data_IF_701564169931
#
_entry.id   IF_701564169931
#
_cell.length_a   1.000
_cell.length_b   1.000
_cell.length_c   1.000
_cell.angle_alpha   90.00
_cell.angle_beta   90.00
_cell.angle_gamma   90.00
#
_symmetry.space_group_name_H-M   'P 1'
#
loop_
_entity.id
_entity.type
_entity.pdbx_description
1 polymer ?
#
# COMPACT_ATOMS: atom_id res chain seq x y z
N UNK A 1 -4.36 6.08 37.57
CA UNK A 1 -4.28 5.02 37.30
C UNK A 1 -4.80 3.99 36.25
N UNK A 2 -5.51 4.92 34.75
CA UNK A 2 -5.67 3.91 33.66
C UNK A 2 -4.58 3.60 32.91
N UNK A 3 -3.28 4.57 32.84
CA UNK A 3 -2.11 4.33 32.07
C UNK A 3 -1.67 2.93 32.82
N UNK A 4 -1.24 3.06 34.17
CA UNK A 4 -0.76 2.00 34.90
C UNK A 4 -1.72 0.53 34.22
N UNK A 5 -2.41 0.69 34.63
CA UNK A 5 -3.34 -0.39 34.47
C UNK A 5 -3.33 -0.65 32.64
N UNK A 6 -3.23 -0.12 31.85
CA UNK A 6 -2.51 -0.33 30.00
C UNK A 6 -1.02 -0.93 30.64
N UNK A 7 -0.15 -0.60 31.18
CA UNK A 7 1.05 -0.55 30.97
C UNK A 7 1.30 -2.19 31.39
N UNK A 8 0.62 -2.46 32.64
CA UNK A 8 0.50 -3.63 33.33
C UNK A 8 -0.20 -4.92 32.18
N UNK A 9 -1.15 -4.68 31.77
CA UNK A 9 -1.99 -5.74 30.91
C UNK A 9 -0.91 -5.77 29.59
N UNK A 10 -0.27 -4.33 28.50
CA UNK A 10 0.75 -4.85 27.89
C UNK A 10 1.88 -5.81 28.48
N UNK A 11 2.35 -5.26 29.34
CA UNK A 11 3.77 -6.03 29.55
C UNK A 11 3.18 -7.59 29.98
N UNK A 12 2.02 -8.04 30.48
CA UNK A 12 1.06 -9.61 30.52
C UNK A 12 1.19 -9.98 28.95
N UNK A 13 0.95 -9.72 28.65
CA UNK A 13 0.95 -9.95 26.92
C UNK A 13 1.56 -10.11 26.23
N UNK A 14 2.92 -8.82 26.63
CA UNK A 14 4.18 -9.33 25.86
C UNK A 14 4.80 -10.46 26.53
N UNK A 15 4.61 -10.98 27.93
CA UNK A 15 5.29 -12.20 28.61
C UNK A 15 4.67 -13.14 28.22
N UNK A 16 3.12 -13.00 28.10
CA UNK A 16 2.46 -14.62 27.15
C UNK A 16 2.81 -15.04 25.99
N UNK A 17 3.33 -13.28 24.99
CA UNK A 17 3.33 -14.04 23.43
C UNK A 17 5.17 -14.39 23.83
N UNK A 18 6.05 -14.20 24.91
CA UNK A 18 7.62 -14.52 24.68
C UNK A 18 7.33 -16.10 24.89
N UNK A 19 6.87 -16.41 26.33
CA UNK A 19 6.31 -17.67 26.76
C UNK A 19 5.73 -18.74 25.83
N UNK A 20 4.68 -18.03 24.86
CA UNK A 20 3.89 -19.28 24.27
C UNK A 20 4.31 -19.15 22.45
N UNK A 21 4.56 -18.45 22.17
CA UNK A 21 4.73 -18.47 20.19
C UNK A 21 6.25 -19.01 20.60
N UNK A 22 6.90 -19.70 21.02
CA UNK A 22 8.48 -19.92 20.82
C UNK A 22 9.57 -19.15 20.60
N UNK A 23 10.33 -19.67 19.69
CA UNK A 23 11.59 -18.53 19.39
C UNK A 23 11.14 -17.84 18.03
N UNK A 24 10.96 -16.53 18.02
CA UNK A 24 11.34 -15.72 16.97
C UNK A 24 12.52 -15.71 16.22
N UNK A 25 12.38 -15.89 15.11
CA UNK A 25 13.67 -15.93 13.86
C UNK A 25 14.17 -14.26 14.43
N UNK A 26 13.34 -13.33 14.27
CA UNK A 26 13.63 -11.83 14.77
C UNK A 26 13.05 -11.36 15.72
N UNK A 27 13.00 -10.33 16.54
CA UNK A 27 12.46 -9.74 17.83
C UNK A 27 13.66 -8.37 17.52
N UNK A 28 12.28 -7.02 16.99
CA UNK A 28 12.75 -5.54 17.69
C UNK A 28 12.01 -4.90 18.75
N UNK A 29 12.14 -4.01 19.26
CA UNK A 29 11.32 -2.95 20.35
C UNK A 29 11.20 -1.79 19.15
N UNK A 30 10.46 -1.44 18.87
CA UNK A 30 9.91 0.43 18.59
C UNK A 30 8.64 0.66 18.45
N UNK A 31 8.96 1.81 17.96
CA UNK A 31 7.52 2.60 17.47
C UNK A 31 7.10 2.35 16.24
N UNK A 32 5.53 1.95 16.25
CA UNK A 32 4.72 1.36 15.07
C UNK A 32 4.13 3.16 14.77
N UNK A 33 4.68 2.95 13.44
CA UNK A 33 3.46 4.72 12.94
C UNK A 33 2.25 4.09 12.59
N UNK A 34 2.15 2.72 12.31
CA UNK A 34 0.49 2.32 12.04
C UNK A 34 -0.64 2.43 13.07
N UNK A 35 0.13 2.11 14.29
CA UNK A 35 -0.96 1.92 15.59
C UNK A 35 -0.04 2.66 16.83
N UNK A 36 0.63 4.06 16.26
CA UNK A 36 1.08 4.97 16.75
C UNK A 36 1.41 4.41 18.65
N UNK A 37 2.33 3.38 18.81
CA UNK A 37 2.26 2.96 19.77
C UNK A 37 3.64 2.37 19.90
N UNK A 38 4.61 2.41 21.08
CA UNK A 38 5.66 1.30 21.26
C UNK A 38 5.59 -0.02 21.22
N UNK A 39 6.44 -0.93 20.82
CA UNK A 39 5.53 -2.02 20.22
C UNK A 39 7.12 -2.74 20.47
N UNK A 40 6.82 -4.20 20.11
CA UNK A 40 7.74 -5.62 19.69
C UNK A 40 7.61 -6.14 18.87
N UNK A 41 8.43 -5.70 16.86
CA UNK A 41 7.61 -6.36 15.96
C UNK A 41 8.58 -7.82 15.80
N UNK A 42 7.99 -8.79 14.74
CA UNK A 42 8.37 -9.92 15.34
C UNK A 42 8.46 -10.82 13.87
N UNK A 43 9.37 -11.82 13.98
CA UNK A 43 9.19 -12.08 12.69
C UNK A 43 9.36 -13.89 12.89
N UNK A 44 8.83 -14.66 12.52
CA UNK A 44 8.74 -16.47 12.59
C UNK A 44 9.94 -17.10 11.89
N UNK A 45 9.87 -15.98 10.47
CA UNK A 45 11.37 -16.88 9.35
C UNK A 45 12.21 -15.67 9.27
N UNK A 46 12.92 -15.88 8.10
CA UNK A 46 13.46 -14.99 7.45
C UNK A 46 12.93 -13.63 6.36
N UNK A 47 12.14 -14.57 5.62
CA UNK A 47 11.12 -13.58 4.90
C UNK A 47 10.24 -12.75 5.76
N UNK A 48 11.13 -11.49 6.08
CA UNK A 48 10.78 -10.67 6.63
C UNK A 48 8.93 -9.64 5.82
N UNK A 49 9.38 -9.84 4.72
CA UNK A 49 8.07 -8.72 4.35
C UNK A 49 6.91 -9.05 4.78
N UNK A 50 6.53 -10.56 4.70
CA UNK A 50 5.44 -10.80 5.43
C UNK A 50 5.25 -11.27 6.49
N UNK A 51 6.20 -11.70 7.53
CA UNK A 51 6.12 -12.24 9.00
C UNK A 51 6.74 -11.16 9.55
N UNK A 52 7.71 -10.08 9.38
CA UNK A 52 7.66 -9.12 10.92
C UNK A 52 6.88 -8.28 11.02
N UNK A 53 6.25 -8.79 11.70
CA UNK A 53 4.89 -8.14 12.46
C UNK A 53 4.69 -7.55 13.21
N UNK A 54 4.24 -6.29 13.51
CA UNK A 54 3.52 -5.32 14.79
C UNK A 54 2.74 -6.35 15.83
N UNK A 55 3.22 -6.55 17.14
CA UNK A 55 2.56 -7.17 17.88
C UNK A 55 0.90 -6.61 18.37
N UNK A 56 0.84 -5.10 17.89
CA UNK A 56 -0.22 -4.62 18.52
C UNK A 56 -0.94 -4.05 17.49
N UNK A 57 -0.79 -4.00 15.67
CA UNK A 57 -1.64 -3.90 15.00
C UNK A 57 -1.90 -4.95 13.65
N UNK A 58 -0.38 -5.86 13.84
CA UNK A 58 -0.44 -7.07 12.77
C UNK A 58 0.30 -6.44 11.26
N UNK A 59 0.84 -4.98 11.87
CA UNK A 59 1.45 -4.35 10.57
C UNK A 59 2.30 -4.98 10.02
N UNK A 60 2.87 -4.68 8.51
CA UNK A 60 3.93 -5.61 7.89
C UNK A 60 4.97 -4.22 7.82
N UNK A 61 6.35 -4.50 7.21
CA UNK A 61 7.23 -3.22 7.10
C UNK A 61 6.87 -2.04 5.96
N UNK A 62 6.32 -2.64 4.86
CA UNK A 62 5.92 -1.94 3.48
C UNK A 62 4.36 -1.16 3.98
N UNK A 63 3.94 -1.27 5.10
CA UNK A 63 2.41 -1.14 5.64
C UNK A 63 2.84 0.20 6.43
N UNK A 64 3.80 -0.29 7.45
CA UNK A 64 4.82 0.80 8.29
C UNK A 64 5.57 2.15 6.89
N UNK A 65 6.41 1.46 6.06
CA UNK A 65 6.95 2.58 5.21
C UNK A 65 5.49 3.57 4.40
N UNK A 66 5.14 3.17 4.24
CA UNK A 66 3.86 4.08 3.27
C UNK A 66 3.21 4.76 4.29
N UNK A 67 2.91 4.69 5.56
CA UNK A 67 2.67 5.60 6.74
C UNK A 67 3.48 6.04 6.72
N UNK A 68 4.64 5.59 7.33
CA UNK A 68 5.76 6.95 7.84
C UNK A 68 5.92 8.04 6.72
N UNK A 69 6.30 7.16 5.48
CA UNK A 69 6.09 8.37 4.48
C UNK A 69 5.21 9.37 4.32
N UNK A 70 3.42 9.01 3.83
CA UNK A 70 2.61 9.91 4.27
C UNK A 70 3.17 10.66 5.60
N UNK A 71 3.65 10.28 6.64
CA UNK A 71 3.59 11.24 7.77
C UNK A 71 4.56 12.30 7.61
N UNK A 72 5.61 11.91 7.40
CA UNK A 72 6.58 12.98 7.15
C UNK A 72 6.25 13.86 6.15
N UNK A 73 6.18 13.71 5.14
CA UNK A 73 5.37 14.30 3.44
C UNK A 73 4.25 15.14 3.58
N UNK A 74 3.36 14.43 4.46
CA UNK A 74 1.93 15.36 4.68
C UNK A 74 1.79 15.25 6.13
N UNK A 75 2.24 16.17 6.60
CA UNK A 75 2.27 16.29 8.27
C UNK A 75 0.39 16.47 9.08
N UNK A 76 -0.22 17.23 7.76
CA UNK A 76 -1.46 17.78 8.11
C UNK A 76 -2.78 16.48 7.36
N UNK A 77 -2.24 14.97 6.97
CA UNK A 77 -3.02 14.25 6.10
C UNK A 77 -4.12 13.71 6.80
N UNK A 78 -4.16 13.57 8.45
CA UNK A 78 -5.68 13.42 8.40
C UNK A 78 -6.38 14.39 7.95
N UNK A 79 -6.58 15.22 7.48
CA UNK A 79 -7.30 16.46 6.62
C UNK A 79 -7.13 16.57 5.39
N UNK A 80 -6.59 15.75 4.63
CA UNK A 80 -6.62 15.49 3.28
C UNK A 80 -7.68 14.33 2.89
N UNK A 81 -8.05 14.83 1.44
CA UNK A 81 -9.15 13.98 1.02
C UNK A 81 -8.34 12.94 0.38
N UNK A 82 -8.80 11.66 0.81
CA UNK A 82 -7.18 10.75 0.13
C UNK A 82 -8.68 9.87 -0.15
N UNK A 83 -7.94 8.71 -1.39
CA UNK A 83 -8.55 7.86 -2.06
C UNK A 83 -7.30 6.58 -1.85
N UNK A 84 -7.70 5.66 -1.00
CA UNK A 84 -6.81 4.49 -1.40
C UNK A 84 -7.95 2.98 -2.23
N UNK A 85 -7.22 2.71 -3.50
CA UNK A 85 -7.92 2.02 -3.82
C UNK A 85 -6.87 0.18 -3.07
N UNK A 86 -8.17 -0.92 -2.84
CA UNK A 86 -7.76 -1.77 -2.51
C UNK A 86 -7.46 -2.05 -0.85
N UNK A 87 -8.16 -1.43 0.23
CA UNK A 87 -7.18 -1.42 0.96
C UNK A 87 -7.61 -2.49 1.82
N UNK A 88 -6.38 -2.39 2.70
CA UNK A 88 -6.05 -3.69 3.52
C UNK A 88 -7.09 -3.61 5.36
N UNK A 89 -7.65 -4.55 5.98
CA UNK A 89 -7.80 -4.26 7.31
C UNK A 89 -7.08 -3.55 8.23
N UNK A 90 -5.67 -3.56 8.06
CA UNK A 90 -4.78 -3.57 9.10
C UNK A 90 -3.73 -2.65 8.91
N UNK A 91 -2.56 -2.20 9.29
CA UNK A 91 -1.92 -1.52 8.79
C UNK A 91 -2.19 0.18 8.75
N UNK A 92 -1.45 0.85 7.53
CA UNK A 92 -2.32 2.23 7.23
C UNK A 92 -3.49 2.00 6.73
N UNK A 93 -3.84 1.54 5.99
CA UNK A 93 -5.32 1.38 5.64
C UNK A 93 -6.59 1.72 6.86
N UNK A 94 -5.73 0.76 7.92
CA UNK A 94 -6.45 0.85 9.69
C UNK A 94 -6.54 2.13 10.18
N UNK A 95 -5.01 2.70 9.69
CA UNK A 95 -5.34 4.15 10.36
C UNK A 95 -5.70 4.72 10.01
N UNK A 96 -5.63 5.17 8.10
CA UNK A 96 -6.51 6.26 7.28
C UNK A 96 -8.02 6.07 7.92
N UNK A 97 -8.67 4.96 7.71
CA UNK A 97 -10.15 4.53 8.24
C UNK A 97 -10.42 5.21 9.42
N UNK A 98 -9.74 5.04 10.65
CA UNK A 98 -9.77 5.29 11.82
C UNK A 98 -9.83 7.56 12.24
N UNK A 99 -8.41 7.71 11.20
CA UNK A 99 -8.32 9.04 11.73
C UNK A 99 -8.24 10.31 10.59
N UNK A 100 -8.45 9.71 9.08
CA UNK A 100 -8.36 10.40 8.21
C UNK A 100 -9.99 10.91 7.48
N UNK A 101 -10.25 12.53 8.42
CA UNK A 101 -11.15 12.99 7.93
C UNK A 101 -12.46 13.13 6.87
N UNK A 102 -11.45 12.82 5.38
CA UNK A 102 -12.25 12.44 4.30
C UNK A 102 -11.26 11.48 3.33
N UNK A 103 -11.97 10.18 3.80
CA UNK A 103 -11.13 8.78 3.43
C UNK A 103 -12.61 8.10 2.64
N UNK A 104 -12.17 7.63 1.35
CA UNK A 104 -12.11 7.08 0.46
C UNK A 104 -11.90 5.54 -0.19
N UNK A 105 -12.26 4.87 0.06
CA UNK A 105 -12.12 3.30 0.00
C UNK A 105 -12.69 2.24 -1.44
N UNK A 106 -12.07 2.31 -1.76
CA UNK A 106 -12.08 1.64 -3.45
C UNK A 106 -12.03 0.16 -3.41
N UNK A 107 -12.40 -0.77 -4.12
CA UNK A 107 -12.31 -2.55 -4.72
C UNK A 107 -12.84 -2.36 -5.75
N UNK A 108 -12.03 -3.35 -6.91
CA UNK A 108 -12.97 -3.43 -8.34
C UNK A 108 -13.65 -5.07 -8.25
N UNK A 109 -14.98 -4.84 -8.24
CA UNK A 109 -15.64 -6.12 -9.03
C UNK A 109 -15.71 -5.81 -10.17
N UNK A 110 -15.26 -6.50 -11.21
CA UNK A 110 -15.68 -6.65 -12.72
C UNK A 110 -16.98 -6.45 -13.19
N UNK A 111 -17.50 -7.40 -12.52
CA UNK A 111 -19.39 -7.52 -12.79
C UNK A 111 -20.55 -6.67 -12.29
N UNK A 112 -20.02 -5.65 -11.91
CA UNK A 112 -21.02 -4.52 -11.24
C UNK A 112 -20.68 -3.32 -11.66
N UNK A 113 -21.56 -2.34 -11.83
CA UNK A 113 -21.45 -1.11 -12.30
C UNK A 113 -19.97 0.03 -11.15
N UNK A 114 -19.49 0.94 -12.15
CA UNK A 114 -18.56 1.95 -11.42
C UNK A 114 -19.16 2.56 -10.79
N UNK A 115 -18.62 3.19 -9.62
CA UNK A 115 -19.02 4.18 -8.71
C UNK A 115 -20.26 3.33 -7.96
N UNK A 116 -20.41 2.23 -7.78
CA UNK A 116 -21.59 1.88 -6.87
C UNK A 116 -21.02 1.01 -5.82
N UNK A 117 -21.97 1.12 -4.62
CA UNK A 117 -21.20 0.59 -2.99
C UNK A 117 -21.62 -0.77 -2.95
N UNK A 118 -20.55 -1.54 -2.36
CA UNK A 118 -20.29 -3.28 -2.66
C UNK A 118 -20.15 -3.47 -1.36
N UNK A 119 -20.36 -4.11 -0.18
CA UNK A 119 -19.49 -3.85 1.01
C UNK A 119 -19.39 -3.28 1.68
N UNK A 120 -19.65 -1.70 1.37
CA UNK A 120 -18.66 -0.56 1.85
C UNK A 120 -17.97 -0.24 1.42
N UNK A 121 -17.65 -0.60 0.38
CA UNK A 121 -16.19 -0.14 -0.63
C UNK A 121 -17.28 0.46 -2.40
N UNK A 122 -16.65 1.72 -2.80
CA UNK A 122 -16.93 1.57 -3.76
C UNK A 122 -16.43 1.04 -4.89
N UNK A 123 -17.25 0.53 -5.80
CA UNK A 123 -16.89 -0.17 -6.87
C UNK A 123 -15.65 1.12 -8.31
N UNK A 124 -14.86 0.80 -8.39
CA UNK A 124 -13.73 1.83 -9.20
C UNK A 124 -12.49 0.23 -10.11
N UNK A 125 -12.78 1.37 -10.96
CA UNK A 125 -11.58 0.29 -12.30
C UNK A 125 -10.50 1.58 -11.98
N UNK A 126 -8.89 1.57 -11.45
CA UNK A 126 -7.98 2.51 -11.97
C UNK A 126 -7.99 3.13 -13.50
N UNK A 127 -8.15 1.68 -14.16
CA UNK A 127 -7.82 1.97 -15.77
C UNK A 127 -9.17 3.19 -15.44
N UNK A 128 -10.12 3.45 -15.43
CA UNK A 128 -11.55 4.49 -15.92
C UNK A 128 -12.52 4.65 -14.43
N UNK A 129 -11.52 5.38 -14.19
CA UNK A 129 -12.19 5.85 -12.53
C UNK A 129 -13.36 6.99 -12.95
N UNK A 130 -14.90 7.07 -11.99
CA UNK A 130 -15.80 7.63 -12.34
C UNK A 130 -16.08 9.02 -11.07
N UNK A 131 -14.28 9.34 -10.34
CA UNK A 131 -14.70 10.58 -10.13
C UNK A 131 -13.76 11.14 -10.73
N UNK A 132 -14.36 12.68 -10.29
CA UNK A 132 -14.27 13.70 -11.06
C UNK A 132 -12.76 14.06 -11.27
N UNK A 133 -12.16 15.30 -11.60
CA UNK A 133 -11.01 15.68 -12.06
C UNK A 133 -10.66 16.52 -11.05
N UNK A 134 -9.32 16.57 -10.43
CA UNK A 134 -9.12 17.50 -9.01
C UNK A 134 -9.78 16.94 -7.90
N UNK A 135 -10.26 15.41 -7.69
CA UNK A 135 -10.84 15.52 -6.62
C UNK A 135 -10.02 15.20 -5.13
N UNK A 136 -8.98 14.57 -5.32
CA UNK A 136 -7.99 13.63 -4.16
C UNK A 136 -6.74 14.80 -4.14
N UNK A 137 -6.70 15.27 -2.70
CA UNK A 137 -4.97 14.97 -2.24
C UNK A 137 -4.23 14.61 -1.94
N UNK A 138 -4.48 13.16 -1.87
CA UNK A 138 -3.72 12.02 -2.14
C UNK A 138 -4.55 11.02 -2.78
N UNK A 139 -3.88 9.85 -3.57
CA UNK A 139 -4.50 8.76 -3.92
C UNK A 139 -3.48 7.61 -3.21
N UNK A 140 -3.56 6.28 -2.88
CA UNK A 140 -2.77 5.46 -2.30
C UNK A 140 -3.28 3.92 -3.08
N UNK A 141 -2.00 3.70 -3.39
CA UNK A 141 -1.95 2.29 -3.89
C UNK A 141 -0.92 1.57 -2.65
N UNK A 142 -1.37 0.16 -2.65
CA UNK A 142 -0.41 -0.67 -1.89
C UNK A 142 -0.34 -2.26 -2.22
N UNK A 143 0.61 -2.38 -3.23
CA UNK A 143 0.55 -3.86 -4.05
C UNK A 143 -0.82 -3.86 -4.83
N UNK A 144 -0.96 -3.18 -5.63
CA UNK A 144 -1.94 -3.02 -6.80
C UNK A 144 -1.53 -3.05 -7.88
N UNK A 145 -0.61 -2.39 -7.86
CA UNK A 145 -0.05 -1.65 -9.42
C UNK A 145 0.59 -3.03 -10.51
N UNK A 146 0.98 -3.71 -9.51
CA UNK A 146 1.43 -4.92 -10.53
C UNK A 146 0.68 -5.86 -10.91
N UNK A 147 -0.65 -5.74 -10.47
CA UNK A 147 -2.25 -6.49 -10.99
C UNK A 147 -2.93 -5.77 -12.39
N UNK A 148 -2.50 -4.77 -12.58
CA UNK A 148 -3.42 -4.13 -13.59
C UNK A 148 -2.47 -4.05 -14.92
N UNK A 149 -3.54 -4.31 -16.09
CA UNK A 149 -3.14 -4.42 -17.41
C UNK A 149 -3.01 -3.67 -18.15
N UNK A 150 -3.55 -2.57 -17.93
CA UNK A 150 -2.94 -1.12 -18.79
C UNK A 150 -2.49 0.06 -17.23
N UNK A 151 -1.31 0.23 -16.81
CA UNK A 151 -0.61 0.43 -16.23
C UNK A 151 -0.90 2.31 -16.53
N UNK A 152 -0.82 1.92 -17.58
CA UNK A 152 -0.34 3.38 -18.24
C UNK A 152 -1.82 4.19 -17.59
N UNK A 153 -2.51 3.80 -18.40
CA UNK A 153 -4.67 4.76 -18.26
C UNK A 153 -4.78 4.70 -16.25
N UNK A 154 -4.07 3.69 -15.78
CA UNK A 154 -4.59 4.08 -13.80
C UNK A 154 -3.60 5.20 -13.47
N UNK A 155 -2.11 5.45 -14.38
CA UNK A 155 -1.58 6.42 -13.65
C UNK A 155 -2.38 7.77 -14.54
N UNK A 156 -2.39 7.87 -15.22
CA UNK A 156 -3.24 8.53 -15.98
C UNK A 156 -4.48 9.33 -15.42
N UNK A 157 -5.30 7.97 -15.01
CA UNK A 157 -6.31 8.34 -14.31
C UNK A 157 -6.38 8.75 -12.79
N UNK A 158 -5.33 8.47 -11.93
CA UNK A 158 -5.04 8.57 -11.06
C UNK A 158 -4.46 10.04 -10.92
N UNK A 159 -3.82 10.42 -11.50
CA UNK A 159 -3.24 12.02 -12.48
C UNK A 159 -4.68 12.91 -12.86
N UNK A 160 -5.27 12.27 -13.74
CA UNK A 160 -6.43 13.09 -13.48
C UNK A 160 -7.41 13.38 -12.30
N UNK A 161 -7.48 12.56 -11.36
CA UNK A 161 -8.47 12.65 -9.79
C UNK A 161 -7.80 13.63 -9.22
N UNK A 162 -6.21 13.54 -9.00
CA UNK A 162 -5.30 14.29 -8.39
C UNK A 162 -5.80 15.75 -8.23
N UNK A 163 -5.70 16.69 -7.41
CA UNK A 163 -5.65 18.24 -7.10
C UNK A 163 -4.34 18.58 -7.79
N UNK A 164 -3.86 19.53 -8.04
CA UNK A 164 -2.44 20.11 -8.82
C UNK A 164 -1.85 20.32 -6.90
N UNK A 165 -0.79 19.63 -6.90
CA UNK A 165 0.08 19.44 -5.96
C UNK A 165 -0.28 17.85 -4.92
N UNK A 166 -1.55 17.75 -5.57
CA UNK A 166 -1.64 16.24 -5.01
C UNK A 166 -0.79 15.35 -5.27
N UNK A 167 -0.40 13.92 -4.31
CA UNK A 167 0.32 12.73 -5.17
C UNK A 167 -0.27 11.24 -5.06
N UNK A 168 0.23 10.76 -5.76
CA UNK A 168 -0.13 9.49 -5.77
C UNK A 168 1.12 8.38 -4.65
N UNK A 169 1.08 8.23 -3.74
CA UNK A 169 1.56 7.49 -2.87
C UNK A 169 1.90 5.70 -3.06
N UNK A 170 2.69 4.99 -3.52
CA UNK A 170 2.22 3.65 -3.53
C UNK A 170 3.16 2.29 -3.13
N UNK A 171 3.28 1.66 -2.84
CA UNK A 171 4.60 0.62 -2.94
C UNK A 171 3.53 -0.78 -3.36
N UNK A 172 4.64 -1.21 -4.67
CA UNK A 172 4.82 -2.14 -5.56
C UNK A 172 6.35 -3.05 -5.46
N UNK A 173 6.30 -4.63 -5.44
CA UNK A 173 7.00 -4.96 -5.40
C UNK A 173 8.03 -5.10 -6.50
N UNK A 174 9.22 -4.39 -6.13
CA UNK A 174 10.13 -3.84 -7.13
C UNK A 174 10.80 -5.02 -7.32
N UNK A 175 10.45 -6.49 -7.92
CA UNK A 175 11.05 -7.58 -8.33
C UNK A 175 12.38 -7.40 -9.02
N UNK A 176 12.40 -6.71 -10.00
CA UNK A 176 13.05 -6.62 -11.13
C UNK A 176 14.65 -5.46 -11.09
N UNK A 177 14.28 -4.57 -9.63
CA UNK A 177 15.05 -3.80 -9.31
C UNK A 177 15.98 -2.98 -10.10
N UNK A 178 16.94 -2.74 -10.32
CA UNK A 178 18.10 -2.09 -11.73
C UNK A 178 17.44 -2.77 -13.23
N UNK A 179 16.99 -3.88 -12.95
CA UNK A 179 16.48 -4.46 -14.87
C UNK A 179 15.18 -3.96 -15.21
N UNK A 180 14.86 -3.48 -16.06
CA UNK A 180 14.15 -3.13 -17.02
C UNK A 180 12.59 -3.74 -16.19
N UNK A 181 11.22 -3.13 -16.17
CA UNK A 181 10.14 -3.21 -16.31
C UNK A 181 9.50 -4.43 -17.09
N UNK A 182 9.15 -5.46 -16.83
CA UNK A 182 8.67 -6.67 -17.91
C UNK A 182 7.11 -7.07 -17.66
N UNK A 183 6.71 -6.71 -18.51
CA UNK A 183 4.99 -7.01 -18.71
C UNK A 183 5.08 -8.71 -18.81
N UNK A 184 4.49 -9.20 -17.70
CA UNK A 184 4.33 -10.80 -17.14
C UNK A 184 3.22 -11.36 -17.92
N UNK A 185 1.75 -10.66 -17.74
CA UNK A 185 0.28 -11.07 -18.46
C UNK A 185 -0.02 -10.05 -19.03
N UNK A 186 -0.90 -10.50 -20.37
CA UNK A 186 -2.24 -9.75 -20.85
C UNK A 186 -3.38 -10.01 -20.24
N UNK A 187 -4.32 -9.40 -20.70
CA UNK A 187 -5.78 -9.97 -20.69
C UNK A 187 -6.17 -11.11 -22.09
N UNK A 188 -7.21 -11.95 -21.68
CA UNK A 188 -7.46 -12.41 -23.44
C UNK A 188 -8.63 -11.85 -23.10
N UNK A 189 -9.40 -11.97 -24.56
CA UNK A 189 -10.84 -11.41 -24.32
C UNK A 189 -11.65 -11.80 -23.85
N UNK A 190 -11.82 -13.02 -23.34
CA UNK A 190 -12.74 -13.46 -21.89
C UNK A 190 -12.91 -12.98 -20.71
N UNK A 191 -11.24 -12.11 -20.59
CA UNK A 191 -11.12 -11.71 -19.44
C UNK A 191 -10.07 -12.31 -18.31
N UNK A 192 -9.95 -13.43 -19.05
CA UNK A 192 -8.82 -14.74 -18.32
C UNK A 192 -7.48 -14.14 -18.49
N UNK A 193 -5.93 -13.95 -17.38
CA UNK A 193 -5.12 -14.10 -17.76
C UNK A 193 -4.35 -14.58 -19.38
N UNK A 194 -3.61 -13.87 -19.83
CA UNK A 194 -2.92 -14.64 -20.92
C UNK A 194 -1.14 -14.48 -20.46
N UNK A 195 -0.60 -15.53 -19.68
CA UNK A 195 0.39 -15.26 -19.07
C UNK A 195 1.83 -15.28 -20.10
N UNK A 196 2.57 -14.44 -19.89
CA UNK A 196 3.70 -14.64 -21.02
C UNK A 196 5.12 -15.58 -20.48
N UNK A 197 4.94 -15.26 -19.36
CA UNK A 197 5.97 -15.98 -19.10
C UNK A 197 5.09 -17.33 -17.93
N UNK A 198 5.66 -17.74 -16.91
CA UNK A 198 5.69 -18.60 -15.23
C UNK A 198 3.94 -17.50 -14.54
N UNK A 199 2.95 -18.66 -14.81
CA UNK A 199 2.36 -17.88 -13.82
C UNK A 199 2.65 -17.05 -12.46
N UNK A 200 2.15 -16.41 -12.02
CA UNK A 200 2.27 -15.48 -11.06
C UNK A 200 1.48 -15.20 -10.40
N UNK A 201 0.91 -15.59 -8.98
CA UNK A 201 -0.30 -15.11 -8.50
C UNK A 201 -0.20 -14.21 -7.10
N UNK A 202 -0.89 -13.18 -6.64
CA UNK A 202 -0.77 -12.91 -5.18
C UNK A 202 -2.01 -13.10 -4.62
N UNK A 203 -2.47 -12.90 -3.47
CA UNK A 203 -3.35 -13.32 -2.50
C UNK A 203 -4.51 -12.19 -2.74
N UNK A 204 -5.65 -12.01 -2.86
CA UNK A 204 -6.47 -11.28 -3.03
C UNK A 204 -7.46 -11.05 -2.14
N UNK A 205 -8.12 -10.09 -0.95
CA UNK A 205 -9.05 -9.94 -0.30
C UNK A 205 -10.48 -10.15 -0.33
N UNK A 206 -11.15 -9.79 -1.66
CA UNK A 206 -12.17 -10.27 -2.46
C UNK A 206 -12.30 -11.22 -3.74
N UNK A 207 -11.18 -12.10 -3.77
CA UNK A 207 -11.07 -12.96 -5.11
C UNK A 207 -10.41 -14.28 -4.52
N UNK A 208 -10.97 -15.28 -4.16
CA UNK A 208 -10.18 -16.58 -3.51
C UNK A 208 -9.07 -17.39 -4.54
N UNK A 209 -9.33 -16.64 -5.80
CA UNK A 209 -8.16 -17.30 -6.48
C UNK A 209 -6.96 -16.52 -7.11
N UNK A 210 -7.33 -15.37 -6.44
CA UNK A 210 -5.68 -14.48 -6.29
C UNK A 210 -5.89 -13.26 -7.48
N UNK A 211 -5.21 -12.53 -7.48
CA UNK A 211 -4.50 -11.58 -8.78
C UNK A 211 -3.60 -12.08 -9.38
N UNK A 212 -3.74 -11.86 -10.44
CA UNK A 212 -2.46 -12.44 -11.55
C UNK A 212 -1.60 -11.40 -11.43
N UNK A 213 -0.54 -11.35 -11.50
CA UNK A 213 0.78 -10.54 -11.76
C UNK A 213 0.80 -10.36 -13.29
N UNK A 214 0.80 -9.00 -13.33
CA UNK A 214 0.49 -8.38 -14.70
C UNK A 214 1.90 -7.91 -15.38
N UNK A 215 2.54 -7.29 -14.04
CA UNK A 215 4.20 -7.00 -14.58
C UNK A 215 4.86 -7.19 -13.13
N UNK A 216 6.51 -7.42 -13.72
CA UNK A 216 7.31 -7.37 -12.88
C UNK A 216 8.14 -6.04 -12.67
N UNK A 217 8.17 -5.09 -11.71
CA UNK A 217 8.84 -3.76 -12.07
C UNK A 217 9.80 -3.80 -11.33
N UNK A 218 10.84 -2.92 -12.30
CA UNK A 218 11.75 -2.39 -11.87
C UNK A 218 12.40 -0.96 -11.43
N UNK A 219 13.05 -0.30 -10.95
CA UNK A 219 13.15 1.05 -10.65
C UNK A 219 12.89 2.10 -11.97
N UNK A 220 13.18 1.23 -12.95
CA UNK A 220 12.68 2.27 -14.22
C UNK A 220 10.81 2.39 -14.25
N UNK A 221 9.91 1.81 -13.28
CA UNK A 221 8.66 2.46 -12.66
C UNK A 221 8.62 3.97 -12.61
N UNK A 222 9.01 4.71 -11.83
CA UNK A 222 9.37 5.99 -11.61
C UNK A 222 9.62 6.85 -13.43
N UNK A 223 9.88 6.60 -14.35
CA UNK A 223 10.51 6.94 -15.24
C UNK A 223 8.88 6.73 -16.17
N UNK A 224 8.25 5.15 -16.17
CA UNK A 224 7.09 4.85 -17.05
C UNK A 224 6.17 5.94 -15.97
N UNK A 225 6.21 6.09 -14.99
CA UNK A 225 4.62 6.87 -14.33
C UNK A 225 4.96 8.32 -14.68
N UNK A 226 6.57 9.24 -15.01
CA UNK A 226 6.50 10.64 -15.28
C UNK A 226 6.38 10.53 -16.79
N UNK A 227 6.40 9.76 -17.49
CA UNK A 227 6.41 9.35 -18.85
C UNK A 227 4.74 9.81 -19.51
N UNK A 228 4.43 8.96 -18.06
CA UNK A 228 2.00 8.63 -18.35
C UNK A 228 2.06 10.02 -18.02
N UNK A 229 2.48 10.63 -16.99
CA UNK A 229 1.68 11.86 -16.14
C UNK A 229 2.38 13.20 -16.27
N UNK A 230 3.48 13.32 -16.63
CA UNK A 230 4.59 14.51 -16.53
C UNK A 230 4.48 14.97 -14.89
N UNK A 231 4.28 13.51 -14.00
CA UNK A 231 4.73 14.19 -12.32
C UNK A 231 6.24 13.98 -12.03
N UNK A 232 6.51 14.70 -11.36
CA UNK A 232 7.68 14.36 -10.43
C UNK A 232 7.52 13.08 -9.73
N UNK A 233 8.74 11.87 -9.57
CA UNK A 233 8.78 10.93 -9.23
C UNK A 233 9.68 10.46 -8.42
N UNK A 234 9.98 9.94 -6.90
CA UNK A 234 10.84 9.78 -6.09
C UNK A 234 10.46 8.17 -5.58
N UNK A 235 11.50 8.01 -5.03
CA UNK A 235 11.84 6.03 -4.94
C UNK A 235 12.12 6.43 -3.80
N UNK A 236 10.98 6.20 -1.97
CA UNK A 236 11.99 6.05 -0.85
C UNK A 236 12.44 4.68 -0.73
N UNK A 237 14.13 4.50 -0.25
CA UNK A 237 14.18 3.52 -0.07
C UNK A 237 14.39 3.43 1.89
N UNK A 238 13.65 3.00 2.58
CA UNK A 238 13.89 3.17 4.16
C UNK A 238 14.13 1.54 4.93
N UNK A 239 15.16 1.86 5.58
CA UNK A 239 15.38 0.21 6.55
C UNK A 239 15.91 1.07 8.25
N UNK A 240 14.91 1.04 8.42
CA UNK A 240 14.41 1.24 9.76
C UNK A 240 13.76 0.54 11.02
N UNK A 241 15.17 -0.04 11.81
CA UNK A 241 14.59 -0.74 12.89
C UNK A 241 13.85 -0.61 14.06
N UNK A 242 13.94 0.72 14.02
CA UNK A 242 13.30 1.49 15.33
C UNK A 242 11.47 1.56 15.01
N UNK A 243 10.83 1.80 13.67
CA UNK A 243 10.06 1.96 13.03
C UNK A 243 9.53 0.54 12.36
N UNK A 244 10.23 -0.42 12.85
CA UNK A 244 10.10 -2.01 12.18
C UNK A 244 10.39 -2.02 11.03
N UNK A 245 10.72 -1.36 9.97
CA UNK A 245 10.88 -1.23 8.62
C UNK A 245 12.09 -1.80 8.01
N UNK A 246 12.11 -2.77 8.08
CA UNK A 246 13.57 -3.63 6.77
C UNK A 246 12.34 -4.87 6.81
N UNK A 247 12.50 -5.30 5.20
CA UNK A 247 12.72 -5.87 4.22
C UNK A 247 12.95 -5.98 3.06
N UNK A 248 12.89 -7.15 1.87
CA UNK A 248 12.74 -7.02 0.41
C UNK A 248 11.34 -6.57 -0.06
N UNK A 249 11.74 -5.54 -1.11
CA UNK A 249 10.73 -5.22 -1.84
C UNK A 249 9.73 -3.91 -1.07
N UNK A 250 9.85 -3.17 0.02
CA UNK A 250 9.40 -2.64 0.75
C UNK A 250 9.30 -0.85 0.00
N UNK A 251 9.93 -0.60 -0.91
CA UNK A 251 10.01 0.72 -1.33
C UNK A 251 8.84 0.88 -1.45
N UNK A 252 8.68 2.76 -1.38
CA UNK A 252 7.93 3.68 -1.65
C UNK A 252 8.15 4.10 -2.43
N UNK A 253 6.91 4.61 -3.26
CA UNK A 253 7.17 5.91 -4.74
C UNK A 253 5.88 7.08 -4.37
N UNK A 254 6.51 7.55 -4.92
CA UNK A 254 5.98 8.82 -4.62
C UNK A 254 6.01 9.77 -5.88
N UNK A 255 4.95 9.68 -6.52
CA UNK A 255 4.75 10.69 -7.82
C UNK A 255 3.75 11.84 -7.83
N UNK A 256 4.20 13.26 -7.91
CA UNK A 256 3.68 14.37 -7.22
C UNK A 256 3.52 15.07 -8.89
N UNK A 257 1.84 15.58 -8.52
CA UNK A 257 0.84 16.63 -9.70
C UNK A 257 1.97 17.82 -9.65
N UNK A 258 2.14 18.43 -10.40
CA UNK A 258 2.92 19.81 -10.45
C UNK A 258 1.69 20.37 -10.40
N UNK A 259 2.44 21.65 -9.45
CA UNK A 259 0.91 22.82 -8.83
C UNK A 259 1.38 23.89 -10.50
N UNK A 260 -0.09 23.94 -11.28
CA UNK A 260 0.07 25.12 -12.19
C UNK A 260 0.69 25.97 -12.15
N UNK A 261 1.98 26.54 -12.21
CA UNK A 261 1.87 27.88 -12.30
C UNK A 261 1.45 28.76 -12.14
N UNK A 262 0.62 29.37 -11.56
CA UNK A 262 -0.65 30.69 -11.93
C UNK A 262 0.55 31.44 -12.66
#
# INVERSE_FOLDING_TARGET
MIKILKSIIKRKITDFYETKLGTFYFKQKGYCPCCEEETFFIAKNSWLRDYFKCLVCGSLPRERALMLTIKNEYTNWSNLKIHESSPGERGHSKLLKEKARFYIQTHFYRDKALGTVINGFRNENLESQTFQDETFDLVITADVMEHIYNPAEAFREIHRTLKPGGAHILSVPLVNKHRSTQKWATMNPDGSPNFLYEPDWHGNPIDKQGSPVTFHWGYDIKDFISTCTGDECEIFFIDDLYYGIRAEYIEIIVARKTKDNA
#
